data_IF_544952089998
#
_entry.id   IF_544952089998
#
_cell.length_a   1.000
_cell.length_b   1.000
_cell.length_c   1.000
_cell.angle_alpha   90.00
_cell.angle_beta   90.00
_cell.angle_gamma   90.00
#
_symmetry.space_group_name_H-M   'P 1'
#
loop_
_entity.id
_entity.type
_entity.pdbx_description
1 polymer ?
#
# COMPACT_ATOMS: atom_id res chain seq x y z
N UNK A 1 2.23 0.39 -8.94
CA UNK A 1 2.89 0.73 -10.04
C UNK A 1 2.24 0.13 -11.04
N UNK A 2 2.62 1.17 -12.41
CA UNK A 2 2.27 0.34 -13.80
C UNK A 2 3.19 -0.94 -13.86
N UNK A 3 2.68 -1.74 -14.75
CA UNK A 3 3.76 -2.77 -15.17
C UNK A 3 4.58 -2.66 -16.24
N UNK A 4 5.60 -2.35 -15.78
CA UNK A 4 6.52 -2.32 -16.70
C UNK A 4 6.95 -2.50 -18.28
N UNK A 5 6.89 -2.17 -19.14
CA UNK A 5 6.62 -3.04 -20.32
C UNK A 5 7.49 -4.22 -21.04
N UNK A 6 9.10 -4.22 -20.22
CA UNK A 6 9.77 -4.78 -20.19
C UNK A 6 9.37 -6.70 -19.73
N UNK A 7 8.56 -6.15 -18.29
CA UNK A 7 8.08 -7.15 -17.44
C UNK A 7 6.26 -7.96 -17.99
N UNK A 8 6.36 -7.39 -18.60
CA UNK A 8 4.66 -7.58 -19.06
C UNK A 8 4.49 -9.36 -19.50
N UNK A 9 5.57 -9.82 -19.81
CA UNK A 9 5.61 -11.70 -20.08
C UNK A 9 5.34 -12.22 -19.11
N UNK A 10 6.00 -11.74 -17.93
CA UNK A 10 6.12 -12.48 -16.90
C UNK A 10 4.97 -12.73 -15.88
N UNK A 11 4.26 -12.17 -16.13
CA UNK A 11 2.42 -11.70 -15.49
C UNK A 11 1.60 -12.86 -16.38
N UNK A 12 0.43 -13.75 -15.78
CA UNK A 12 0.09 -14.57 -16.29
C UNK A 12 -0.90 -13.64 -16.95
N UNK A 13 -1.92 -14.60 -18.04
CA UNK A 13 -3.13 -14.04 -19.04
C UNK A 13 -4.27 -13.53 -17.58
N UNK A 14 -4.22 -14.21 -16.87
CA UNK A 14 -5.16 -13.94 -15.67
C UNK A 14 -4.80 -12.89 -14.40
N UNK A 15 -3.74 -12.50 -14.62
CA UNK A 15 -2.91 -11.57 -14.33
C UNK A 15 -4.08 -10.69 -13.82
N UNK A 16 -5.10 -9.33 -14.24
CA UNK A 16 -6.16 -8.99 -13.88
C UNK A 16 -7.01 -9.66 -12.48
N UNK A 17 -7.09 -10.88 -12.44
CA UNK A 17 -8.11 -11.85 -11.64
C UNK A 17 -6.93 -11.62 -10.40
N UNK A 18 -6.35 -12.66 -10.88
CA UNK A 18 -4.82 -12.99 -9.34
C UNK A 18 -4.97 -11.29 -9.01
N UNK A 19 -4.51 -10.29 -9.57
CA UNK A 19 -4.23 -8.92 -8.84
C UNK A 19 -5.65 -8.51 -8.27
N UNK A 20 -6.50 -8.80 -8.63
CA UNK A 20 -8.11 -8.60 -7.88
C UNK A 20 -8.10 -9.52 -6.62
N UNK A 21 -7.80 -10.64 -6.83
CA UNK A 21 -8.09 -12.02 -5.70
C UNK A 21 -7.38 -11.40 -4.70
N UNK A 22 -5.73 -11.02 -4.63
CA UNK A 22 -5.00 -10.69 -3.93
C UNK A 22 -5.21 -8.98 -3.42
N UNK A 23 -5.66 -8.30 -3.63
CA UNK A 23 -6.03 -6.80 -3.14
C UNK A 23 -7.22 -6.77 -2.91
N UNK A 24 -8.31 -7.42 -3.11
CA UNK A 24 -9.58 -7.26 -2.41
C UNK A 24 -9.95 -8.59 -1.60
N UNK A 25 -9.95 -9.61 -1.69
CA UNK A 25 -10.57 -11.12 -1.26
C UNK A 25 -9.49 -11.07 -0.53
N UNK A 26 -8.36 -11.05 -0.48
CA UNK A 26 -7.26 -11.74 0.49
C UNK A 26 -6.72 -10.65 1.43
N UNK A 27 -6.75 -9.52 0.98
CA UNK A 27 -5.86 -7.90 1.83
C UNK A 27 -7.48 -7.64 2.32
N UNK A 28 -8.60 -8.04 1.94
CA UNK A 28 -9.90 -7.03 2.11
C UNK A 28 -9.67 -5.74 1.39
N UNK A 29 -8.93 -5.21 0.77
CA UNK A 29 -9.50 -3.55 -0.12
C UNK A 29 -8.23 -2.97 1.29
N UNK A 30 -7.39 -2.94 2.10
CA UNK A 30 -6.35 -2.82 2.63
C UNK A 30 -4.78 -2.92 2.39
N UNK A 31 -4.07 -1.77 2.16
CA UNK A 31 -2.96 -2.76 2.64
C UNK A 31 -2.19 -3.23 3.25
N UNK A 32 -1.51 -4.47 3.10
CA UNK A 32 -1.09 -5.08 4.02
C UNK A 32 0.51 -5.10 4.83
N UNK A 33 0.82 -4.00 4.37
CA UNK A 33 1.88 -3.26 5.50
C UNK A 33 1.17 -2.14 5.98
N UNK A 34 0.74 -1.21 5.72
CA UNK A 34 0.13 -0.43 6.87
C UNK A 34 -1.44 0.21 7.14
N UNK A 35 -2.01 -0.94 6.60
CA UNK A 35 -3.57 -0.85 6.79
C UNK A 35 -4.21 -0.08 6.09
N UNK A 36 -3.87 0.93 5.16
CA UNK A 36 -4.20 2.47 4.32
C UNK A 36 -5.59 1.54 3.01
N UNK A 37 -6.70 1.77 3.61
CA UNK A 37 -8.18 1.51 2.78
C UNK A 37 -7.80 2.25 1.13
N UNK A 38 -8.25 0.68 0.25
CA UNK A 38 -8.26 1.21 -1.03
C UNK A 38 -8.95 2.33 -1.64
N UNK A 39 -9.28 2.99 -2.41
CA UNK A 39 -10.26 3.78 -2.96
C UNK A 39 -10.41 4.96 -2.02
N UNK A 40 -10.37 5.28 -0.92
CA UNK A 40 -10.40 6.27 0.19
C UNK A 40 -9.59 7.24 0.21
N UNK A 41 -9.63 8.46 0.28
CA UNK A 41 -9.00 9.69 0.81
C UNK A 41 -8.36 9.28 2.19
N UNK A 42 -6.90 9.36 2.02
CA UNK A 42 -6.68 9.84 3.19
C UNK A 42 -5.90 11.24 3.87
N UNK A 43 -5.81 11.50 5.02
CA UNK A 43 -4.47 12.91 5.18
C UNK A 43 -3.37 11.96 6.12
N UNK A 44 -2.19 12.47 5.82
CA UNK A 44 -1.08 12.22 6.17
C UNK A 44 -0.34 13.25 6.73
N UNK A 45 0.93 13.06 6.86
CA UNK A 45 2.14 13.98 7.49
C UNK A 45 3.15 13.95 6.19
N UNK A 46 3.04 13.26 5.45
CA UNK A 46 4.38 12.74 4.37
C UNK A 46 5.21 11.36 4.88
N UNK A 47 5.73 11.62 6.39
CA UNK A 47 7.06 11.03 6.72
C UNK A 47 5.82 9.32 7.21
N UNK A 48 4.88 9.03 6.62
CA UNK A 48 4.47 7.86 7.14
C UNK A 48 2.65 7.94 8.03
N UNK A 49 2.87 9.42 8.54
CA UNK A 49 1.75 9.13 9.64
C UNK A 49 0.33 9.20 8.75
N UNK A 50 -0.78 8.70 9.12
CA UNK A 50 -2.17 9.13 8.56
C UNK A 50 -2.83 9.11 9.75
N UNK A 51 -4.26 9.80 9.10
CA UNK A 51 -5.00 10.02 9.90
C UNK A 51 -5.92 8.64 9.34
N UNK A 52 -6.45 7.69 10.18
CA UNK A 52 -7.34 6.43 10.00
C UNK A 52 -9.11 7.06 10.73
N UNK A 53 -9.67 7.30 9.79
CA UNK A 53 -10.96 7.66 10.33
C UNK A 53 -12.14 6.98 10.85
N UNK A 54 -11.66 5.42 9.91
CA UNK A 54 -12.23 4.42 10.44
C UNK A 54 -12.35 4.12 12.13
N UNK A 55 -10.95 4.20 12.77
CA UNK A 55 -10.89 4.03 13.86
C UNK A 55 -11.08 5.44 15.03
N UNK A 56 -11.05 6.60 14.12
CA UNK A 56 -10.35 7.96 14.88
C UNK A 56 -8.87 7.87 15.32
N UNK A 57 -8.24 7.76 15.13
CA UNK A 57 -7.01 7.72 15.77
C UNK A 57 -5.91 7.66 14.16
N UNK A 58 -4.71 8.37 14.73
CA UNK A 58 -3.35 8.57 13.97
C UNK A 58 -2.56 7.04 13.82
N UNK A 59 -2.42 6.64 12.99
CA UNK A 59 -1.48 5.42 12.46
C UNK A 59 0.09 6.13 12.02
N UNK A 60 1.31 5.12 12.68
CA UNK A 60 2.26 5.51 11.65
C UNK A 60 2.49 4.67 10.65
N UNK A 61 4.15 4.63 9.75
CA UNK A 61 3.84 4.24 8.95
C UNK A 61 3.82 2.98 8.95
N UNK A 62 3.69 1.72 9.27
CA UNK A 62 3.42 0.21 9.43
C UNK A 62 2.13 -0.12 10.20
N UNK A 63 1.32 0.87 9.88
CA UNK A 63 -0.01 1.02 11.12
C UNK A 63 -0.67 0.94 11.60
N UNK A 64 0.48 0.84 12.93
CA UNK A 64 0.49 1.22 14.43
C UNK A 64 -0.59 2.32 14.89
N UNK A 65 -1.42 1.89 15.76
CA UNK A 65 -1.64 3.51 16.16
C UNK A 65 -0.54 3.88 17.03
N UNK A 66 -0.75 5.63 17.34
CA UNK A 66 0.24 6.45 17.69
C UNK A 66 -0.29 6.62 19.05
N UNK A 67 1.06 6.25 19.96
CA UNK A 67 0.80 6.50 21.37
C UNK A 67 0.69 7.95 21.55
N UNK A 68 1.42 8.75 20.68
CA UNK A 68 1.55 10.51 21.10
C UNK A 68 1.19 11.00 19.57
N UNK A 69 0.11 11.85 19.92
CA UNK A 69 -0.54 12.26 18.79
C UNK A 69 0.54 13.48 18.00
N UNK A 70 0.06 13.49 16.98
CA UNK A 70 1.28 14.89 15.93
C UNK A 70 1.02 16.50 16.88
N UNK A 71 1.94 16.96 16.87
CA UNK A 71 2.00 18.19 17.80
C UNK A 71 1.24 18.96 16.47
N UNK A 72 0.65 20.27 16.86
CA UNK A 72 -0.74 21.00 16.36
C UNK A 72 0.52 21.42 14.74
N UNK A 73 1.85 22.49 14.99
CA UNK A 73 2.74 22.57 13.96
C UNK A 73 2.82 21.52 12.77
N UNK A 74 3.04 20.06 12.78
CA UNK A 74 3.05 19.07 12.44
C UNK A 74 1.89 18.87 11.25
N UNK A 75 0.63 19.22 12.18
CA UNK A 75 -0.50 19.36 11.37
C UNK A 75 -0.88 20.22 9.37
N UNK A 76 0.27 21.47 10.03
CA UNK A 76 0.44 22.39 8.81
C UNK A 76 0.93 21.62 7.42
N UNK A 77 1.70 20.19 7.41
CA UNK A 77 2.21 19.75 6.51
C UNK A 77 0.92 18.48 6.19
N UNK A 78 0.02 18.61 6.51
CA UNK A 78 -1.25 17.74 6.47
C UNK A 78 -1.74 17.32 5.10
N UNK A 79 -1.26 16.28 4.18
CA UNK A 79 -1.80 16.16 2.81
C UNK A 79 -2.76 14.67 2.61
N UNK A 80 -3.74 15.65 1.89
CA UNK A 80 -5.18 14.74 1.20
C UNK A 80 -4.16 13.75 -0.08
N UNK A 81 -4.49 12.01 0.00
CA UNK A 81 -3.78 11.46 -0.96
C UNK A 81 -4.61 9.96 -1.19
N UNK A 82 -5.76 10.11 -2.79
CA UNK A 82 -6.15 8.65 -2.81
C UNK A 82 -5.47 7.25 -2.66
N UNK A 83 -6.09 6.64 -1.82
CA UNK A 83 -5.11 5.29 -1.65
C UNK A 83 -5.62 4.74 -3.01
N UNK A 84 -4.08 3.90 -3.62
CA UNK A 84 -4.38 2.45 -4.54
C UNK A 84 -3.55 1.86 -3.84
N UNK A 85 -4.17 0.42 -4.20
CA UNK A 85 -3.36 -0.64 -3.84
C UNK A 85 -2.97 -1.33 -5.10
N UNK A 86 -1.85 -2.08 -5.48
CA UNK A 86 -0.99 -2.54 -6.29
C UNK A 86 -0.79 -3.93 -5.79
N UNK A 87 -0.31 -4.67 -6.52
CA UNK A 87 -0.23 -6.08 -6.29
C UNK A 87 1.56 -6.22 -6.45
N UNK A 88 2.24 -6.88 -5.25
CA UNK A 88 3.93 -6.40 -5.54
C UNK A 88 4.19 -8.27 -5.22
N UNK A 89 5.65 -8.02 -6.22
CA UNK A 89 5.93 -9.79 -6.00
C UNK A 89 7.12 -9.22 -4.15
N UNK A 90 7.04 -10.04 -3.46
CA UNK A 90 7.71 -9.96 -1.79
C UNK A 90 9.22 -10.28 -2.07
N UNK A 91 9.35 -10.99 -3.76
CA UNK A 91 10.76 -11.61 -3.44
C UNK A 91 11.81 -10.37 -4.55
N UNK A 92 10.86 -9.52 -5.20
CA UNK A 92 11.14 -8.96 -6.25
C UNK A 92 11.14 -9.75 -7.83
N UNK A 93 11.03 -10.50 -7.76
CA UNK A 93 10.88 -11.31 -9.02
C UNK A 93 9.73 -12.01 -9.76
N UNK A 94 9.44 -10.48 -10.45
CA UNK A 94 8.17 -10.79 -11.32
C UNK A 94 7.53 -12.11 -12.02
N UNK A 95 8.48 -13.02 -11.96
CA UNK A 95 7.87 -14.59 -12.55
C UNK A 95 7.42 -15.43 -11.32
N UNK A 96 7.48 -15.03 -10.29
CA UNK A 96 7.41 -15.35 -9.03
C UNK A 96 5.44 -15.46 -9.04
N UNK A 97 5.12 -15.87 -9.74
CA UNK A 97 3.04 -15.30 -9.15
C UNK A 97 2.59 -16.23 -8.19
N UNK A 98 3.32 -17.12 -7.38
CA UNK A 98 3.18 -18.01 -6.70
C UNK A 98 2.03 -16.92 -5.50
N UNK A 99 0.62 -17.53 -5.09
CA UNK A 99 -0.31 -16.17 -4.49
C UNK A 99 0.68 -15.58 -3.37
N UNK A 100 1.45 -16.95 -2.06
CA UNK A 100 2.31 -16.50 -1.19
C UNK A 100 3.16 -15.25 -1.13
N UNK A 101 4.00 -15.07 -2.47
CA UNK A 101 5.34 -14.47 -2.99
C UNK A 101 4.30 -12.80 -3.69
N UNK A 102 3.01 -12.78 -3.52
CA UNK A 102 2.48 -11.94 -4.10
C UNK A 102 2.24 -10.79 -2.51
N UNK A 103 1.95 -9.62 -2.64
CA UNK A 103 1.35 -8.79 -1.59
C UNK A 103 0.04 -7.39 -1.97
N UNK A 104 -0.43 -7.24 -1.28
CA UNK A 104 -1.15 -5.88 -1.75
C UNK A 104 -0.70 -4.66 -0.94
N UNK A 105 -0.36 -3.72 -1.62
CA UNK A 105 0.31 -2.94 -0.89
C UNK A 105 -0.07 -1.46 -1.80
N UNK A 106 -0.06 -0.27 -0.99
CA UNK A 106 -0.80 0.98 -1.11
C UNK A 106 0.60 1.78 -1.84
N UNK A 107 0.24 2.91 -2.50
CA UNK A 107 1.80 3.21 -3.33
C UNK A 107 2.55 4.07 -2.81
N UNK A 108 2.63 4.44 -0.97
CA UNK A 108 3.43 4.78 -0.43
C UNK A 108 4.59 3.03 0.03
N UNK A 109 4.04 1.66 0.53
CA UNK A 109 4.79 1.14 0.76
C UNK A 109 4.91 -0.17 -0.06
N UNK A 110 4.59 0.43 -2.06
CA UNK A 110 5.18 -0.57 -2.54
C UNK A 110 6.11 0.42 -3.72
N UNK A 111 6.35 1.79 -3.36
CA UNK A 111 7.92 2.82 -3.44
C UNK A 111 8.62 2.12 -2.47
N UNK A 112 8.52 2.25 -1.45
CA UNK A 112 9.30 1.43 -0.10
C UNK A 112 9.90 0.44 -0.91
N UNK A 113 9.51 -0.69 -0.61
CA UNK A 113 9.35 -2.26 -1.18
C UNK A 113 10.60 -1.97 -2.56
N UNK A 114 10.17 -1.34 -3.11
CA UNK A 114 10.94 -1.09 -4.84
C UNK A 114 11.79 -0.68 -4.74
N UNK A 115 12.50 0.00 -3.18
CA UNK A 115 13.86 1.00 -3.61
C UNK A 115 14.81 -0.03 -3.76
N UNK A 116 16.43 0.24 -4.29
CA UNK A 116 17.19 -0.32 -4.34
C UNK A 116 17.51 -0.10 -3.18
N UNK A 117 18.74 -1.22 -2.54
CA UNK A 117 19.02 -1.08 -1.47
C UNK A 117 20.36 -0.32 -1.49
#
# INVERSE_FOLDING_TARGET
MPIRREHRFFYPIDWPQLSAEIRFRRAGGACESCGRPHGRTIYHLGDGRWWDAATGSWRDGSGHALRVLPRFEELARLRPTKVVLATAHRDHDTANNAAKNLAAFCQRCHMNHDRPE
#
